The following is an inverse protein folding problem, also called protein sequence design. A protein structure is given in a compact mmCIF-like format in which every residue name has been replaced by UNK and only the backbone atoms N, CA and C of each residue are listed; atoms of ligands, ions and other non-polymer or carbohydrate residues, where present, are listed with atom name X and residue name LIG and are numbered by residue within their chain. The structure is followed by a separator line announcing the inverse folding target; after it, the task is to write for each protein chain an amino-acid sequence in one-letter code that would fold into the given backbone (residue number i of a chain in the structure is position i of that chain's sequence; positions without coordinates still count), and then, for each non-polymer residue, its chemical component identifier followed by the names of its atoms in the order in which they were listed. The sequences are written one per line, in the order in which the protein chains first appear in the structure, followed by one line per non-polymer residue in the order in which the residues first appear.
data_IF_862898075088
#
_entry.id   IF_862898075088
#
_cell.length_a   1.000
_cell.length_b   1.000
_cell.length_c   1.000
_cell.angle_alpha   90.00
_cell.angle_beta   90.00
_cell.angle_gamma   90.00
#
_symmetry.space_group_name_H-M   'P 1'
#
loop_
_entity.id
_entity.type
_entity.pdbx_description
1 polymer ?
#
# COMPACT_ATOMS: atom_id res chain seq x y z
N UNK A 1 -47.17 19.51 -73.58
CA UNK A 1 -46.28 18.15 -72.66
C UNK A 1 -45.76 17.68 -71.44
N UNK A 2 -46.89 16.93 -70.98
CA UNK A 2 -46.91 16.76 -69.42
C UNK A 2 -45.97 15.68 -69.38
N UNK A 3 -45.25 15.76 -68.18
CA UNK A 3 -44.44 15.00 -67.48
C UNK A 3 -44.80 14.48 -66.22
N UNK A 4 -45.35 12.91 -66.16
CA UNK A 4 -45.78 12.68 -64.68
C UNK A 4 -44.56 12.14 -63.99
N UNK A 5 -44.68 12.99 -62.44
CA UNK A 5 -44.21 12.52 -61.13
C UNK A 5 -44.55 11.39 -60.59
N UNK A 6 -43.74 10.32 -61.17
CA UNK A 6 -43.90 9.26 -59.67
C UNK A 6 -43.14 9.63 -58.49
N UNK A 7 -44.19 8.64 -57.06
CA UNK A 7 -44.23 8.81 -55.72
C UNK A 7 -43.01 7.77 -55.54
N UNK A 8 -41.96 8.01 -55.22
CA UNK A 8 -41.31 6.56 -54.69
C UNK A 8 -42.02 7.10 -53.50
N UNK A 9 -42.42 5.69 -52.80
CA UNK A 9 -42.64 5.57 -51.44
C UNK A 9 -41.63 4.89 -50.78
N UNK A 10 -41.19 5.68 -49.88
CA UNK A 10 -40.29 5.59 -48.99
C UNK A 10 -40.85 4.17 -47.79
N UNK A 11 -40.70 3.07 -47.84
CA UNK A 11 -41.19 2.13 -46.51
C UNK A 11 -40.01 2.55 -45.74
N UNK A 12 -40.39 3.14 -44.52
CA UNK A 12 -39.51 3.07 -43.28
C UNK A 12 -39.70 1.90 -42.76
N UNK A 13 -38.82 1.14 -42.64
CA UNK A 13 -38.68 -0.22 -41.37
C UNK A 13 -38.17 0.22 -40.34
N UNK A 14 -39.08 0.41 -39.56
CA UNK A 14 -39.02 0.49 -38.58
C UNK A 14 -38.50 -0.66 -37.60
N UNK A 15 -37.37 -0.67 -37.42
CA UNK A 15 -36.76 -2.06 -36.26
C UNK A 15 -37.27 -1.51 -35.02
N UNK A 16 -38.37 -2.15 -34.50
CA UNK A 16 -38.28 -2.04 -33.34
C UNK A 16 -37.07 -3.03 -32.42
N UNK A 17 -36.63 -3.00 -31.86
CA UNK A 17 -35.59 -2.83 -30.97
C UNK A 17 -36.48 -3.39 -29.64
N UNK A 18 -37.09 -4.37 -29.62
CA UNK A 18 -37.35 -5.28 -28.44
C UNK A 18 -36.13 -5.53 -27.44
N UNK A 19 -36.25 -5.66 -26.41
CA UNK A 19 -35.14 -6.03 -25.61
C UNK A 19 -35.76 -7.49 -25.36
N UNK A 20 -34.56 -8.25 -25.56
CA UNK A 20 -34.30 -9.34 -25.74
C UNK A 20 -34.93 -10.46 -24.40
N UNK A 21 -34.83 -9.63 -23.37
CA UNK A 21 -34.93 -9.76 -22.21
C UNK A 21 -36.37 -10.29 -21.73
N UNK A 22 -37.28 -10.18 -22.48
CA UNK A 22 -38.47 -10.54 -21.81
C UNK A 22 -39.17 -11.97 -22.45
N UNK A 23 -38.28 -12.51 -22.87
CA UNK A 23 -38.74 -13.91 -24.00
C UNK A 23 -37.61 -14.99 -22.91
N UNK A 24 -37.34 -14.82 -21.73
CA UNK A 24 -36.69 -16.29 -21.06
C UNK A 24 -37.45 -16.44 -19.98
N UNK A 25 -38.43 -15.94 -19.44
CA UNK A 25 -38.79 -16.64 -18.46
C UNK A 25 -40.31 -17.29 -18.48
N UNK A 26 -40.55 -18.18 -19.62
CA UNK A 26 -41.98 -18.94 -19.32
C UNK A 26 -41.61 -19.90 -19.85
N UNK A 27 -41.28 -21.36 -19.81
CA UNK A 27 -41.19 -22.70 -19.37
C UNK A 27 -40.15 -23.33 -20.61
N UNK A 28 -39.51 -24.31 -19.64
CA UNK A 28 -39.25 -25.43 -20.26
C UNK A 28 -37.78 -26.04 -20.97
N UNK A 29 -37.09 -26.38 -20.77
CA UNK A 29 -36.00 -27.27 -21.32
C UNK A 29 -35.55 -26.57 -22.86
N UNK A 30 -34.77 -25.22 -23.45
CA UNK A 30 -33.68 -25.61 -23.90
C UNK A 30 -32.67 -25.02 -22.88
N UNK A 31 -32.01 -26.35 -23.29
CA UNK A 31 -30.14 -26.83 -22.73
C UNK A 31 -29.69 -25.85 -23.84
N UNK A 32 -29.19 -24.96 -23.86
CA UNK A 32 -28.08 -23.85 -24.45
C UNK A 32 -26.80 -25.08 -24.27
N UNK A 33 -26.31 -25.26 -25.03
CA UNK A 33 -24.94 -26.32 -24.32
C UNK A 33 -23.58 -25.25 -24.80
N UNK A 34 -23.71 -24.18 -24.87
CA UNK A 34 -22.73 -23.15 -25.20
C UNK A 34 -22.64 -22.31 -24.38
N UNK A 35 -23.47 -21.76 -23.18
CA UNK A 35 -23.08 -21.34 -21.62
C UNK A 35 -22.60 -21.90 -20.44
N UNK A 36 -21.29 -21.65 -20.30
CA UNK A 36 -20.19 -22.29 -19.37
C UNK A 36 -21.15 -21.32 -17.84
N UNK A 37 -21.11 -21.98 -16.90
CA UNK A 37 -21.92 -21.13 -15.54
C UNK A 37 -20.48 -20.06 -15.21
N UNK A 38 -19.98 -19.66 -16.00
CA UNK A 38 -18.72 -18.97 -15.67
C UNK A 38 -19.31 -17.91 -16.66
N UNK A 39 -19.96 -17.53 -18.04
CA UNK A 39 -20.92 -17.07 -18.91
C UNK A 39 -21.76 -16.24 -18.25
N UNK A 40 -22.76 -17.34 -17.17
CA UNK A 40 -23.80 -17.00 -16.76
C UNK A 40 -23.29 -16.27 -15.45
N UNK A 41 -22.27 -16.26 -14.59
CA UNK A 41 -22.04 -15.42 -13.69
C UNK A 41 -21.09 -13.84 -14.02
N UNK A 42 -20.82 -14.10 -14.87
CA UNK A 42 -20.70 -12.72 -15.56
C UNK A 42 -21.61 -12.07 -16.33
N UNK A 43 -22.42 -12.45 -16.85
CA UNK A 43 -23.44 -11.67 -17.76
C UNK A 43 -24.44 -11.23 -16.23
N UNK A 44 -24.67 -12.17 -15.32
CA UNK A 44 -25.29 -11.34 -14.12
C UNK A 44 -24.73 -9.96 -13.29
N UNK A 45 -23.24 -10.60 -13.00
CA UNK A 45 -22.52 -9.52 -12.82
C UNK A 45 -22.61 -7.85 -13.36
N UNK A 46 -22.48 -7.90 -14.81
CA UNK A 46 -22.88 -7.28 -15.89
C UNK A 46 -23.69 -6.12 -15.31
N UNK A 47 -25.00 -7.48 -15.68
CA UNK A 47 -26.43 -6.53 -15.47
C UNK A 47 -26.84 -5.82 -13.96
N UNK A 48 -26.12 -6.30 -13.11
CA UNK A 48 -26.23 -5.83 -11.28
C UNK A 48 -25.36 -4.30 -11.31
N UNK A 49 -24.19 -4.53 -12.44
CA UNK A 49 -23.57 -3.50 -12.44
C UNK A 49 -24.54 -2.31 -13.69
N UNK A 50 -25.01 -2.14 -14.44
CA UNK A 50 -25.59 -1.80 -15.10
C UNK A 50 -27.09 -1.12 -14.48
N UNK A 51 -27.84 -2.18 -13.85
CA UNK A 51 -29.30 -1.90 -12.99
C UNK A 51 -28.89 -1.12 -11.65
N UNK A 52 -27.78 -0.73 -10.94
CA UNK A 52 -27.31 -0.72 -9.77
C UNK A 52 -27.80 1.00 -10.08
N UNK A 53 -27.99 1.64 -8.83
CA UNK A 53 -28.24 3.29 -8.59
C UNK A 53 -26.99 3.39 -7.87
N UNK A 54 -26.57 4.88 -8.15
CA UNK A 54 -25.33 5.27 -7.49
C UNK A 54 -25.12 4.94 -6.23
N UNK A 55 -24.34 4.56 -5.57
CA UNK A 55 -24.23 4.52 -3.87
C UNK A 55 -24.44 3.01 -3.65
N UNK A 56 -25.04 2.39 -4.79
CA UNK A 56 -25.39 0.62 -4.03
C UNK A 56 -24.10 -0.02 -3.84
N UNK A 57 -24.28 -1.12 -3.37
CA UNK A 57 -23.36 -2.08 -3.28
C UNK A 57 -23.71 -3.69 -3.83
N UNK A 58 -23.09 -3.51 -4.71
CA UNK A 58 -22.61 -5.32 -5.57
C UNK A 58 -21.89 -6.29 -4.99
N UNK A 59 -22.64 -7.20 -4.16
CA UNK A 59 -22.43 -8.17 -3.69
C UNK A 59 -21.69 -9.47 -4.39
N UNK A 60 -20.51 -9.83 -4.70
CA UNK A 60 -20.41 -11.07 -5.05
C UNK A 60 -21.42 -12.74 -4.73
N UNK A 61 -21.86 -12.94 -4.84
CA UNK A 61 -22.74 -14.76 -5.23
C UNK A 61 -21.44 -15.96 -4.91
N UNK A 62 -20.83 -15.46 -5.86
CA UNK A 62 -19.95 -16.78 -6.22
C UNK A 62 -18.58 -16.23 -6.71
N UNK A 63 -17.36 -17.09 -7.04
CA UNK A 63 -16.28 -16.91 -7.95
C UNK A 63 -17.18 -16.86 -9.41
N UNK A 64 -16.40 -15.18 -10.09
CA UNK A 64 -16.85 -15.05 -10.92
C UNK A 64 -15.58 -14.26 -12.14
N UNK A 65 -15.74 -15.40 -13.80
CA UNK A 65 -15.06 -15.19 -14.25
C UNK A 65 -15.67 -14.56 -15.55
N UNK A 66 -14.62 -13.64 -15.98
CA UNK A 66 -15.00 -12.31 -16.78
C UNK A 66 -14.21 -12.11 -17.96
N UNK A 67 -14.67 -12.20 -19.08
CA UNK A 67 -13.92 -12.18 -20.62
C UNK A 67 -13.86 -10.31 -21.01
N UNK A 68 -14.49 -10.15 -20.59
CA UNK A 68 -14.10 -8.24 -20.84
C UNK A 68 -14.26 -7.41 -19.54
N UNK A 69 -13.56 -6.21 -19.71
CA UNK A 69 -13.48 -5.67 -18.88
C UNK A 69 -14.85 -4.75 -18.44
N UNK A 70 -15.39 -4.96 -17.06
CA UNK A 70 -16.36 -4.00 -16.69
C UNK A 70 -15.98 -2.52 -16.40
N UNK A 71 -16.91 -2.27 -16.73
CA UNK A 71 -17.12 -0.66 -16.98
C UNK A 71 -17.55 -0.40 -15.64
N UNK A 72 -16.86 0.82 -14.82
CA UNK A 72 -17.93 1.48 -13.71
C UNK A 72 -17.93 3.04 -14.29
N UNK A 73 -18.92 2.97 -14.44
CA UNK A 73 -19.24 4.37 -14.92
C UNK A 73 -20.19 5.38 -13.87
N UNK A 74 -20.21 5.04 -12.46
CA UNK A 74 -21.15 5.61 -11.27
C UNK A 74 -20.74 5.08 -10.11
N UNK A 75 -21.01 5.92 -8.96
CA UNK A 75 -20.46 5.41 -7.99
C UNK A 75 -21.09 4.10 -7.25
N UNK A 76 -20.40 3.28 -7.38
CA UNK A 76 -20.53 2.11 -7.06
C UNK A 76 -19.80 1.18 -5.94
N UNK A 77 -20.10 -0.34 -4.78
CA UNK A 77 -19.29 -0.66 -3.82
C UNK A 77 -18.93 -2.05 -4.46
N UNK A 78 -18.43 -2.44 -4.65
CA UNK A 78 -18.20 -4.20 -5.01
C UNK A 78 -17.56 -4.64 -3.75
N UNK A 79 -18.38 -5.43 -2.86
CA UNK A 79 -17.93 -6.31 -1.70
C UNK A 79 -17.67 -7.87 -2.74
N UNK A 80 -16.25 -7.89 -2.76
CA UNK A 80 -15.78 -9.78 -2.96
C UNK A 80 -16.32 -10.25 -2.20
N UNK A 81 -17.07 -10.17 -0.79
CA UNK A 81 -17.39 -11.39 -0.23
C UNK A 81 -17.03 -12.59 0.17
N UNK A 82 -15.25 -12.35 -0.20
CA UNK A 82 -14.48 -13.59 -0.19
C UNK A 82 -14.15 -14.57 -1.31
N UNK A 83 -14.93 -14.01 -2.62
CA UNK A 83 -14.60 -14.96 -3.78
C UNK A 83 -13.92 -14.04 -4.79
N UNK A 84 -13.50 -14.62 -5.56
CA UNK A 84 -12.92 -14.82 -6.70
C UNK A 84 -13.47 -13.66 -7.79
N UNK A 85 -12.99 -12.81 -8.45
CA UNK A 85 -13.13 -12.11 -9.74
C UNK A 85 -11.75 -12.55 -10.63
N UNK A 86 -12.10 -12.99 -11.29
CA UNK A 86 -10.95 -13.05 -12.39
C UNK A 86 -11.55 -12.99 -13.97
N UNK A 87 -10.34 -12.38 -14.78
CA UNK A 87 -10.58 -11.46 -15.64
C UNK A 87 -9.81 -12.98 -16.77
N UNK A 88 -10.72 -13.68 -17.93
CA UNK A 88 -9.75 -14.74 -18.67
C UNK A 88 -10.00 -13.98 -20.36
N UNK A 89 -10.28 -12.42 -20.50
CA UNK A 89 -9.82 -12.38 -21.60
C UNK A 89 -8.43 -11.23 -21.05
N UNK A 90 -8.53 -10.47 -22.55
CA UNK A 90 -7.76 -9.57 -22.45
C UNK A 90 -8.13 -8.05 -22.00
N UNK A 91 -7.38 -6.93 -21.60
CA UNK A 91 -7.14 -6.09 -20.55
C UNK A 91 -7.86 -6.15 -19.47
N UNK A 92 -8.39 -4.53 -18.55
CA UNK A 92 -8.39 -4.51 -17.26
C UNK A 92 -8.99 -5.23 -16.55
N UNK A 93 -9.03 -5.95 -15.35
CA UNK A 93 -10.10 -6.40 -14.93
C UNK A 93 -11.93 -5.11 -14.85
N UNK A 94 -11.54 -3.97 -13.58
CA UNK A 94 -12.00 -2.74 -13.58
C UNK A 94 -11.68 -1.92 -14.29
N UNK A 95 -12.42 -0.99 -14.92
CA UNK A 95 -12.09 0.21 -15.74
C UNK A 95 -13.55 0.94 -15.23
N UNK A 96 -12.59 2.38 -14.43
CA UNK A 96 -13.45 3.45 -13.39
C UNK A 96 -13.53 4.48 -14.61
N UNK A 97 -14.38 5.20 -15.25
CA UNK A 97 -15.12 6.33 -16.14
C UNK A 97 -16.22 6.99 -15.26
N UNK A 98 -16.50 8.41 -15.95
CA UNK A 98 -17.65 9.02 -15.91
C UNK A 98 -17.70 9.87 -14.47
N UNK A 99 -16.61 9.93 -13.61
CA UNK A 99 -16.06 10.74 -12.74
C UNK A 99 -16.82 9.70 -11.72
N UNK A 100 -16.82 8.24 -11.72
CA UNK A 100 -16.94 7.40 -10.87
C UNK A 100 -16.38 7.38 -9.73
N UNK A 101 -16.94 7.12 -8.55
CA UNK A 101 -16.39 6.33 -7.64
C UNK A 101 -16.46 4.78 -7.08
N UNK A 102 -15.34 4.14 -7.46
CA UNK A 102 -15.18 2.79 -7.26
C UNK A 102 -14.61 2.23 -5.63
N UNK A 103 -15.56 1.72 -5.09
CA UNK A 103 -15.27 1.10 -3.45
C UNK A 103 -15.18 -0.49 -3.71
N UNK A 104 -13.89 -1.18 -3.25
CA UNK A 104 -13.56 -2.44 -3.31
C UNK A 104 -13.40 -2.25 -1.90
N UNK A 105 -14.62 -3.64 -1.35
CA UNK A 105 -14.40 -4.69 0.39
C UNK A 105 -14.34 -5.80 0.13
N UNK A 106 -14.27 -6.59 0.83
CA UNK A 106 -14.44 -7.65 1.07
C UNK A 106 -15.12 -7.80 2.96
N UNK A 107 -16.15 -8.50 2.61
CA UNK A 107 -16.84 -9.06 3.60
C UNK A 107 -16.77 -10.18 4.67
N UNK A 108 -15.84 -11.40 3.92
CA UNK A 108 -15.65 -12.38 4.07
C UNK A 108 -13.95 -12.85 4.11
N UNK A 109 -12.83 -11.80 4.19
CA UNK A 109 -11.54 -12.00 4.15
C UNK A 109 -11.03 -13.18 4.35
N UNK A 110 -11.78 -14.06 5.26
CA UNK A 110 -10.84 -15.46 5.44
C UNK A 110 -11.75 -16.74 5.04
N UNK A 111 -11.93 -16.61 3.58
CA UNK A 111 -13.00 -17.23 2.76
C UNK A 111 -12.02 -18.26 1.55
N UNK A 112 -12.01 -19.49 1.90
CA UNK A 112 -11.40 -20.79 1.21
C UNK A 112 -11.80 -20.31 0.30
N UNK A 113 -11.18 -20.57 -1.24
CA UNK A 113 -11.22 -20.62 -2.55
C UNK A 113 -10.80 -21.99 -3.15
N UNK A 114 -12.00 -23.27 -2.95
CA UNK A 114 -11.87 -24.50 -3.63
C UNK A 114 -11.27 -24.67 -4.78
N UNK A 115 -11.98 -24.00 -5.98
CA UNK A 115 -11.34 -23.92 -7.69
C UNK A 115 -10.08 -23.52 -7.51
N UNK A 116 -9.49 -22.15 -6.63
CA UNK A 116 -8.49 -21.34 -6.69
C UNK A 116 -7.54 -21.33 -5.82
N UNK A 117 -7.00 -23.25 -4.98
CA UNK A 117 -6.25 -22.65 -3.92
C UNK A 117 -5.09 -22.39 -3.66
N UNK A 118 -4.44 -22.29 -5.41
CA UNK A 118 -3.47 -21.29 -5.18
C UNK A 118 -3.58 -19.73 -4.47
N UNK A 119 -4.54 -19.04 -4.53
CA UNK A 119 -4.77 -17.96 -4.37
C UNK A 119 -5.04 -17.57 -3.14
N UNK A 120 -4.68 -16.54 -2.40
CA UNK A 120 -5.02 -16.51 -1.08
C UNK A 120 -6.31 -16.19 -0.67
N UNK A 121 -6.73 -16.44 0.41
CA UNK A 121 -7.95 -16.62 1.37
C UNK A 121 -8.90 -15.18 0.74
N UNK A 122 -9.85 -14.65 1.16
CA UNK A 122 -10.91 -13.43 1.08
C UNK A 122 -11.19 -13.64 -0.62
N UNK A 123 -11.90 -12.02 -0.44
CA UNK A 123 -11.80 -11.97 -1.89
C UNK A 123 -11.37 -11.46 -2.59
N UNK A 124 -10.86 -11.71 -4.28
CA UNK A 124 -9.28 -11.89 -4.81
C UNK A 124 -9.83 -10.97 -6.31
N UNK A 125 -9.32 -10.08 -6.64
CA UNK A 125 -9.27 -9.52 -8.10
C UNK A 125 -7.96 -10.09 -9.06
N UNK A 126 -7.99 -10.75 -9.97
CA UNK A 126 -7.06 -11.67 -10.58
C UNK A 126 -6.89 -11.41 -12.06
N UNK A 127 -6.09 -11.84 -12.88
CA UNK A 127 -5.74 -12.44 -14.23
C UNK A 127 -6.08 -10.81 -15.32
N UNK A 128 -5.73 -9.89 -15.21
CA UNK A 128 -6.14 -9.00 -15.70
C UNK A 128 -4.88 -8.69 -16.44
N UNK A 129 -4.50 -8.56 -18.26
CA UNK A 129 -3.18 -8.03 -18.31
C UNK A 129 -3.09 -6.71 -18.72
N UNK A 130 -4.32 -5.76 -18.27
CA UNK A 130 -4.17 -4.29 -18.61
C UNK A 130 -4.65 -3.75 -19.79
N UNK A 131 -4.78 -2.57 -19.83
CA UNK A 131 -5.58 -1.68 -20.89
C UNK A 131 -3.58 -1.61 -21.38
N UNK A 132 -4.11 -1.43 -22.69
CA UNK A 132 -2.90 -1.00 -24.08
C UNK A 132 -3.17 0.76 -24.15
N UNK A 133 -2.08 1.49 -23.77
CA UNK A 133 -2.16 2.70 -23.68
C UNK A 133 -0.94 3.11 -24.50
N UNK A 134 -1.36 3.46 -25.69
CA UNK A 134 0.21 3.96 -26.56
C UNK A 134 1.08 4.56 -26.12
N UNK A 135 2.42 4.33 -25.95
CA UNK A 135 3.63 4.76 -25.57
C UNK A 135 4.00 4.64 -23.98
N UNK A 136 3.06 3.91 -23.14
CA UNK A 136 3.30 3.25 -21.80
C UNK A 136 2.55 1.60 -21.51
N UNK A 137 2.51 0.99 -22.66
CA UNK A 137 2.37 -0.28 -22.68
C UNK A 137 1.04 -0.80 -21.93
N UNK A 138 0.82 -2.40 -21.62
CA UNK A 138 -0.57 -2.62 -20.36
C UNK A 138 -0.30 -1.98 -19.52
N UNK A 139 -1.31 -1.39 -18.73
CA UNK A 139 -1.69 -0.88 -17.58
C UNK A 139 -2.81 -0.69 -17.00
N UNK A 140 -2.89 -0.91 -15.62
CA UNK A 140 -4.09 -1.19 -14.93
C UNK A 140 -4.54 -2.39 -14.73
N UNK A 141 -3.84 -3.44 -14.86
CA UNK A 141 -3.76 -5.53 -15.02
C UNK A 141 -5.46 -5.33 -13.71
N UNK A 142 -5.54 -5.33 -12.68
CA UNK A 142 -6.83 -4.88 -11.89
C UNK A 142 -7.56 -3.61 -11.99
N UNK A 143 -7.16 -2.72 -11.86
CA UNK A 143 -7.98 -1.47 -12.12
C UNK A 143 -7.28 -0.59 -12.60
N UNK A 144 -8.06 -0.09 -13.83
CA UNK A 144 -7.91 1.35 -14.63
C UNK A 144 -8.65 2.50 -14.01
N UNK A 145 -8.20 3.63 -14.06
CA UNK A 145 -8.39 5.15 -13.32
C UNK A 145 -8.34 6.08 -14.97
N UNK A 146 -9.23 6.52 -14.88
CA UNK A 146 -9.99 7.44 -16.09
C UNK A 146 -9.68 9.06 -15.53
N UNK A 147 -9.90 10.02 -16.04
CA UNK A 147 -10.14 11.45 -14.82
C UNK A 147 -11.59 11.88 -14.20
N UNK A 148 -11.08 12.58 -13.42
CA UNK A 148 -12.05 12.58 -11.96
C UNK A 148 -12.47 11.37 -11.65
N UNK A 149 -11.89 10.03 -11.52
CA UNK A 149 -12.47 9.21 -11.21
C UNK A 149 -11.48 8.77 -9.46
N UNK A 150 -12.39 7.62 -8.83
CA UNK A 150 -11.89 7.71 -7.40
C UNK A 150 -11.80 5.91 -7.66
N UNK A 151 -10.62 5.54 -7.16
CA UNK A 151 -10.61 3.93 -6.61
C UNK A 151 -10.60 4.14 -4.95
N UNK A 152 -11.14 3.79 -3.97
CA UNK A 152 -11.09 3.25 -2.40
C UNK A 152 -10.80 1.89 -2.04
N UNK A 153 -9.82 1.09 -1.89
CA UNK A 153 -9.42 0.21 -1.63
C UNK A 153 -9.66 -0.45 -0.32
N UNK A 154 -10.87 -1.13 0.65
CA UNK A 154 -10.62 -0.97 2.24
C UNK A 154 -10.67 -2.41 2.64
N UNK A 155 -10.82 -3.72 1.35
CA UNK A 155 -10.36 -4.92 1.27
C UNK A 155 -10.11 -5.67 0.45
N UNK A 156 -9.83 -7.11 0.92
CA UNK A 156 -9.59 -8.12 -0.79
C UNK A 156 -8.05 -8.02 -1.08
N UNK A 157 -7.94 -8.46 -1.89
CA UNK A 157 -6.84 -8.80 -2.39
C UNK A 157 -6.43 -8.50 -4.05
N UNK A 158 -5.44 -7.61 -4.45
CA UNK A 158 -5.50 -7.53 -5.82
C UNK A 158 -4.17 -8.36 -5.86
N UNK A 159 -4.17 -9.56 -7.17
CA UNK A 159 -3.09 -10.52 -7.53
C UNK A 159 -2.69 -11.09 -8.46
N UNK A 160 -1.62 -11.83 -9.33
CA UNK A 160 -1.76 -12.43 -10.14
C UNK A 160 -2.14 -11.51 -12.04
N UNK A 161 -2.25 -10.32 -11.54
CA UNK A 161 -2.30 -9.66 -13.03
C UNK A 161 -1.17 -9.34 -13.98
N UNK A 162 -1.32 -9.42 -15.26
CA UNK A 162 0.32 -9.72 -15.73
C UNK A 162 0.89 -8.57 -16.66
N UNK A 163 0.14 -7.36 -15.70
CA UNK A 163 0.32 -5.83 -16.46
C UNK A 163 1.55 -5.45 -16.32
N UNK A 164 2.22 -4.91 -17.32
CA UNK A 164 3.64 -4.64 -16.91
C UNK A 164 4.11 -2.74 -16.76
N UNK A 165 2.80 -1.99 -16.37
CA UNK A 165 2.83 -0.99 -16.27
C UNK A 165 1.97 -0.45 -14.74
N UNK A 166 1.61 -1.61 -13.97
CA UNK A 166 0.98 -1.41 -13.17
C UNK A 166 -0.03 -2.28 -12.75
N UNK A 167 -0.57 -3.01 -11.83
CA UNK A 167 -1.65 -3.23 -10.86
C UNK A 167 -2.99 -2.38 -10.99
N UNK A 168 -2.76 -1.59 -10.40
CA UNK A 168 -3.46 -0.21 -10.18
C UNK A 168 -3.16 0.73 -11.32
N UNK A 169 -3.54 1.17 -11.64
CA UNK A 169 -3.14 2.58 -13.05
C UNK A 169 -3.81 4.06 -12.55
N UNK A 170 -3.18 5.05 -12.27
CA UNK A 170 -4.11 6.22 -11.91
C UNK A 170 -3.20 7.77 -13.19
N UNK A 171 -4.01 7.08 -14.09
CA UNK A 171 -3.82 7.62 -15.42
C UNK A 171 -4.14 9.39 -15.70
N UNK A 172 -4.93 10.00 -14.81
CA UNK A 172 -4.90 11.49 -15.34
C UNK A 172 -4.11 12.11 -13.86
N UNK A 173 -4.58 13.59 -13.76
CA UNK A 173 -4.28 14.59 -12.42
C UNK A 173 -5.58 14.53 -11.86
N UNK A 174 -6.78 14.53 -12.08
CA UNK A 174 -7.81 14.40 -11.01
C UNK A 174 -8.09 12.85 -10.58
N UNK A 175 -7.39 11.90 -11.16
CA UNK A 175 -7.80 10.58 -10.74
C UNK A 175 -7.41 10.20 -9.41
N UNK A 176 -7.49 9.45 -8.54
CA UNK A 176 -7.63 9.50 -7.10
C UNK A 176 -7.42 8.02 -6.27
N UNK A 177 -6.34 7.25 -5.94
CA UNK A 177 -6.56 6.00 -5.36
C UNK A 177 -6.64 6.50 -3.65
N UNK A 178 -7.64 5.52 -3.25
CA UNK A 178 -7.10 5.37 -1.48
C UNK A 178 -7.38 4.29 -1.01
N UNK A 179 -6.19 3.69 -0.50
CA UNK A 179 -6.27 2.50 0.00
C UNK A 179 -6.10 2.73 1.55
N UNK A 180 -6.91 1.88 2.23
CA UNK A 180 -7.11 2.21 4.07
C UNK A 180 -7.39 0.63 4.35
N UNK A 181 -7.09 -0.36 3.44
CA UNK A 181 -7.17 -1.94 3.56
C UNK A 181 -6.83 -2.44 2.65
N UNK A 182 -7.05 -3.64 2.95
CA UNK A 182 -6.55 -5.00 1.77
C UNK A 182 -4.82 -4.90 1.03
N UNK A 183 -5.07 -5.69 0.22
CA UNK A 183 -3.50 -6.30 -0.29
C UNK A 183 -3.42 -6.29 -1.57
N UNK A 184 -2.21 -5.55 -2.09
CA UNK A 184 -1.65 -5.69 -3.60
C UNK A 184 -0.38 -6.53 -3.74
N UNK A 185 -0.21 -7.77 -4.12
CA UNK A 185 0.90 -8.84 -4.00
C UNK A 185 0.74 -9.23 -5.65
N UNK A 186 1.96 -10.12 -5.94
CA UNK A 186 2.49 -11.10 -6.43
C UNK A 186 2.39 -10.27 -8.09
N UNK A 187 2.46 -8.68 -8.10
CA UNK A 187 2.14 -8.06 -9.07
C UNK A 187 3.84 -7.84 -10.01
N UNK A 188 3.83 -6.87 -11.21
CA UNK A 188 4.93 -6.52 -12.05
C UNK A 188 5.45 -5.49 -11.01
N UNK A 189 4.30 -4.18 -11.29
CA UNK A 189 4.66 -2.99 -10.23
C UNK A 189 2.57 -3.40 -9.75
N UNK A 190 2.51 -3.28 -8.00
CA UNK A 190 1.67 -3.20 -7.55
C UNK A 190 0.66 -1.77 -7.91
N UNK A 191 1.34 -0.21 -7.81
CA UNK A 191 0.49 0.81 -8.11
C UNK A 191 1.81 1.63 -9.04
N UNK A 192 0.76 2.02 -10.02
CA UNK A 192 1.61 3.00 -11.01
C UNK A 192 0.58 4.25 -11.11
N UNK A 193 0.97 5.40 -10.58
CA UNK A 193 0.40 7.11 -9.98
C UNK A 193 1.10 7.46 -11.53
N UNK A 194 0.52 7.75 -12.95
CA UNK A 194 1.28 8.56 -13.70
C UNK A 194 1.16 10.13 -13.53
N UNK A 195 0.19 10.52 -13.27
CA UNK A 195 0.18 11.88 -12.79
C UNK A 195 -1.24 12.47 -11.47
N UNK A 196 -1.77 11.30 -10.80
CA UNK A 196 -2.92 11.84 -10.58
C UNK A 196 -2.52 11.65 -8.62
N UNK A 197 -3.36 11.37 -7.81
CA UNK A 197 -3.24 11.29 -6.53
C UNK A 197 -3.36 9.62 -5.78
N UNK A 198 -2.27 9.49 -4.93
CA UNK A 198 -2.29 8.07 -4.18
C UNK A 198 -2.09 8.54 -2.96
N UNK A 199 -3.42 8.11 -1.72
CA UNK A 199 -3.48 8.19 -0.49
C UNK A 199 -3.41 6.78 -0.26
N UNK A 200 -2.58 6.33 0.95
CA UNK A 200 -2.35 4.98 1.50
C UNK A 200 -2.53 5.58 3.22
N UNK A 201 -3.32 4.81 3.62
CA UNK A 201 -3.62 5.39 5.34
C UNK A 201 -3.53 3.92 6.02
N UNK A 202 -4.09 2.46 5.32
CA UNK A 202 -3.44 1.10 5.74
C UNK A 202 -3.59 0.16 4.64
N UNK A 203 -3.45 -0.85 4.44
CA UNK A 203 -3.40 -1.97 3.62
C UNK A 203 -1.70 -2.23 3.36
N UNK A 204 -1.73 -3.42 2.81
CA UNK A 204 -0.10 -3.62 2.34
C UNK A 204 -0.07 -3.66 0.43
N UNK A 205 1.12 -3.20 0.42
CA UNK A 205 1.98 -3.66 -1.01
C UNK A 205 2.71 -4.21 -1.16
N UNK A 206 2.81 -6.04 -1.58
CA UNK A 206 4.19 -6.30 -0.99
C UNK A 206 3.82 -7.56 -2.68
N UNK A 207 5.84 -8.30 -2.30
CA UNK A 207 5.77 -9.24 -3.30
C UNK A 207 6.25 -8.56 -4.93
N UNK A 208 5.60 -7.64 -4.94
CA UNK A 208 5.80 -7.25 -6.28
C UNK A 208 7.49 -7.28 -7.01
N UNK A 209 7.23 -7.91 -8.10
CA UNK A 209 8.84 -8.41 -9.09
C UNK A 209 9.32 -7.53 -9.40
N UNK A 210 8.69 -6.34 -9.67
CA UNK A 210 9.42 -5.10 -10.04
C UNK A 210 9.90 -3.88 -8.85
N UNK A 211 8.56 -3.25 -8.95
CA UNK A 211 8.15 -2.10 -7.59
C UNK A 211 7.03 -2.20 -7.11
N UNK A 212 7.04 -2.16 -5.89
CA UNK A 212 5.62 -1.48 -5.06
C UNK A 212 4.85 -0.62 -5.67
N UNK A 213 5.37 0.48 -5.52
CA UNK A 213 4.71 1.55 -6.29
C UNK A 213 5.63 2.92 -7.46
N UNK A 214 5.52 2.94 -8.52
CA UNK A 214 5.96 3.60 -9.40
C UNK A 214 5.06 5.22 -9.39
N UNK A 215 5.66 6.10 -9.04
CA UNK A 215 5.36 7.65 -9.37
C UNK A 215 6.23 8.04 -10.71
N UNK A 216 5.42 8.52 -11.52
CA UNK A 216 5.96 9.52 -12.68
C UNK A 216 5.79 10.74 -12.60
N UNK A 217 4.48 11.69 -12.09
CA UNK A 217 4.25 12.18 -12.30
C UNK A 217 2.65 12.51 -11.18
N UNK A 218 2.86 12.62 -10.14
CA UNK A 218 1.56 12.79 -9.52
C UNK A 218 1.55 12.81 -7.87
N UNK A 219 0.96 12.98 -6.90
CA UNK A 219 1.51 13.07 -5.82
C UNK A 219 0.99 11.15 -4.65
N UNK A 220 1.92 11.33 -4.00
CA UNK A 220 1.54 10.22 -2.64
C UNK A 220 1.35 10.55 -1.27
N UNK A 221 0.77 10.29 -0.78
CA UNK A 221 0.48 10.36 1.00
C UNK A 221 0.34 8.75 1.38
N UNK A 222 1.35 8.63 2.13
CA UNK A 222 1.30 7.60 3.41
C UNK A 222 1.32 7.92 4.90
N UNK A 223 0.48 7.01 5.14
CA UNK A 223 0.09 7.18 6.41
C UNK A 223 -0.48 5.85 7.40
N UNK A 224 -0.76 6.46 8.94
CA UNK A 224 -1.26 5.44 9.68
C UNK A 224 -0.95 3.98 9.30
N UNK A 225 -1.70 3.03 9.36
CA UNK A 225 -0.47 1.05 9.09
C UNK A 225 -0.33 1.15 7.96
N UNK A 226 -0.20 1.45 7.16
CA UNK A 226 0.11 1.46 5.96
C UNK A 226 1.44 0.10 5.76
N UNK A 227 1.79 -0.17 4.80
CA UNK A 227 3.15 -0.89 4.68
C UNK A 227 3.51 -1.11 3.34
N UNK A 228 4.64 -0.91 2.58
CA UNK A 228 4.99 -1.03 1.67
C UNK A 228 6.37 -1.92 1.69
N UNK A 229 6.56 -3.41 1.71
CA UNK A 229 7.73 -3.77 1.79
C UNK A 229 7.56 -5.39 0.75
N UNK A 230 9.08 -6.22 1.17
CA UNK A 230 9.37 -7.33 0.56
C UNK A 230 9.08 -7.41 -0.84
N UNK A 231 9.16 -6.37 -1.97
CA UNK A 231 8.88 -6.09 -3.47
C UNK A 231 10.23 -6.65 -3.31
N UNK A 232 10.79 -8.01 -3.91
CA UNK A 232 12.40 -8.55 -4.37
C UNK A 232 12.84 -8.02 -6.15
N UNK A 233 12.08 -7.15 -6.35
CA UNK A 233 12.30 -6.64 -7.72
C UNK A 233 14.08 -6.06 -8.24
N UNK A 234 13.71 -4.69 -8.64
CA UNK A 234 15.03 -3.76 -8.74
C UNK A 234 15.28 -3.30 -7.35
N UNK A 235 14.88 -3.88 -6.46
CA UNK A 235 15.11 -3.21 -4.72
C UNK A 235 14.30 -2.12 -4.14
N UNK A 236 13.29 -1.49 -5.27
CA UNK A 236 12.63 -0.25 -4.62
C UNK A 236 11.12 -0.85 -4.57
N UNK A 237 10.72 -0.56 -2.92
CA UNK A 237 9.55 -0.58 -2.86
C UNK A 237 8.45 1.04 -3.16
N UNK A 238 9.44 1.96 -3.60
CA UNK A 238 8.64 3.08 -4.20
C UNK A 238 9.74 3.44 -5.33
N UNK A 239 9.37 3.52 -6.27
CA UNK A 239 9.98 4.41 -7.58
C UNK A 239 9.45 5.87 -8.02
N UNK A 240 10.28 7.21 -7.56
CA UNK A 240 9.74 8.51 -7.80
C UNK A 240 10.27 8.53 -8.86
N UNK A 241 9.84 8.89 -10.51
CA UNK A 241 10.33 10.05 -11.45
C UNK A 241 9.73 11.10 -11.65
N UNK A 242 11.05 12.35 -11.65
CA UNK A 242 11.03 13.40 -11.62
C UNK A 242 10.59 13.68 -12.98
N UNK A 243 10.18 14.32 -13.58
CA UNK A 243 10.01 14.48 -15.31
C UNK A 243 10.77 16.28 -15.11
N UNK A 244 11.22 16.56 -15.93
CA UNK A 244 11.74 18.00 -16.04
C UNK A 244 11.42 19.28 -15.45
N UNK A 245 9.89 19.24 -15.39
CA UNK A 245 9.04 20.11 -15.55
C UNK A 245 7.92 19.69 -14.50
N UNK A 246 7.64 18.89 -13.60
CA UNK A 246 6.90 18.68 -12.90
C UNK A 246 7.03 18.17 -11.40
N UNK A 247 6.91 18.90 -10.46
CA UNK A 247 7.24 17.86 -8.82
C UNK A 247 6.44 16.78 -9.00
N UNK A 248 6.94 15.65 -8.57
CA UNK A 248 6.55 14.40 -7.91
C UNK A 248 6.10 14.71 -6.06
N UNK A 249 5.18 14.72 -5.30
CA UNK A 249 5.17 14.98 -3.79
C UNK A 249 4.95 13.20 -3.55
N UNK A 250 6.42 13.06 -2.86
CA UNK A 250 5.89 12.14 -1.48
C UNK A 250 5.88 12.65 -0.63
N UNK A 251 5.05 11.65 0.45
CA UNK A 251 4.58 12.38 2.04
C UNK A 251 4.28 11.48 2.96
N UNK A 252 5.43 11.44 3.53
CA UNK A 252 5.51 9.77 4.44
C UNK A 252 5.48 10.42 5.61
N UNK A 253 4.21 10.12 6.49
CA UNK A 253 3.64 10.91 7.86
C UNK A 253 3.41 10.02 8.65
N UNK A 254 3.84 8.51 8.69
CA UNK A 254 3.18 7.15 9.36
C UNK A 254 2.87 5.82 8.72
N UNK A 255 3.18 4.99 9.18
CA UNK A 255 3.39 3.34 8.31
C UNK A 255 4.63 3.18 7.86
N UNK A 256 4.99 2.01 7.57
CA UNK A 256 6.24 1.39 6.99
C UNK A 256 6.42 1.33 5.38
N UNK A 257 8.06 2.03 4.69
CA UNK A 257 8.94 1.47 4.17
C UNK A 257 9.29 0.41 4.40
N UNK A 258 9.81 -0.78 3.81
CA UNK A 258 10.79 -1.36 4.32
C UNK A 258 12.20 -1.51 3.39
N UNK A 259 11.66 -1.73 2.01
CA UNK A 259 12.83 -1.24 0.89
C UNK A 259 13.12 -0.27 0.63
N UNK A 260 14.02 0.16 -0.28
CA UNK A 260 14.63 1.06 -1.07
C UNK A 260 13.49 2.01 -1.55
N UNK A 261 13.13 3.43 -1.30
CA UNK A 261 13.23 4.52 -1.95
C UNK A 261 13.84 5.14 -3.24
N UNK A 262 13.89 5.38 -4.34
CA UNK A 262 14.57 5.43 -5.37
C UNK A 262 14.18 7.03 -6.18
N UNK A 263 14.66 8.08 -5.63
CA UNK A 263 14.02 9.03 -7.06
C UNK A 263 14.90 9.60 -7.62
N UNK A 264 14.01 9.60 -9.07
CA UNK A 264 15.44 9.99 -10.10
C UNK A 264 15.02 11.64 -10.58
N UNK A 265 16.04 11.93 -11.47
CA UNK A 265 15.76 13.70 -11.35
C UNK A 265 16.46 13.37 -13.33
N UNK A 266 15.56 14.22 -13.66
CA UNK A 266 15.84 14.21 -15.25
C UNK A 266 17.19 15.25 -15.89
N UNK A 267 18.17 15.09 -16.72
CA UNK A 267 19.38 15.23 -17.26
C UNK A 267 19.34 16.45 -17.58
N UNK A 268 18.71 17.30 -17.05
CA UNK A 268 19.03 18.93 -17.08
C UNK A 268 18.95 19.68 -16.26
N UNK A 269 18.85 19.18 -15.14
CA UNK A 269 18.90 20.57 -14.26
C UNK A 269 19.93 20.79 -13.45
N UNK A 270 21.40 20.43 -13.90
CA UNK A 270 22.33 21.22 -13.48
C UNK A 270 22.76 20.59 -12.14
N UNK A 271 21.78 19.91 -11.30
CA UNK A 271 22.22 19.61 -10.23
C UNK A 271 23.49 18.94 -9.66
N UNK A 272 23.48 19.48 -8.44
CA UNK A 272 25.24 19.00 -7.44
C UNK A 272 24.50 17.90 -6.48
N UNK A 273 25.47 17.72 -6.31
CA UNK A 273 24.84 16.13 -4.61
C UNK A 273 24.68 17.15 -3.60
N UNK A 274 25.54 18.31 -3.55
CA UNK A 274 25.04 18.90 -2.37
C UNK A 274 23.20 20.19 -2.54
N UNK A 275 22.76 20.24 -3.66
CA UNK A 275 21.58 20.73 -4.41
C UNK A 275 20.50 19.39 -4.38
N UNK A 276 20.93 18.31 -3.98
CA UNK A 276 19.79 17.10 -4.21
C UNK A 276 19.43 16.76 -3.17
N UNK A 277 20.16 17.35 -1.70
CA UNK A 277 20.16 16.88 -0.54
C UNK A 277 18.73 17.70 0.50
N UNK A 278 18.67 18.46 -0.13
CA UNK A 278 17.04 19.74 0.15
C UNK A 278 16.20 18.93 -0.43
N UNK A 279 16.18 18.59 -1.61
CA UNK A 279 14.67 17.99 -2.54
C UNK A 279 14.24 16.52 -2.14
N UNK A 280 15.43 15.87 -1.73
CA UNK A 280 15.22 14.40 -1.50
C UNK A 280 14.79 14.50 0.46
N UNK A 281 15.24 15.45 0.82
CA UNK A 281 14.45 15.80 2.40
C UNK A 281 13.13 16.33 2.03
N UNK A 282 12.64 16.89 1.19
CA UNK A 282 11.64 17.55 1.06
C UNK A 282 10.47 16.32 0.81
N UNK A 283 10.63 15.54 0.13
CA UNK A 283 10.50 14.55 -0.71
C UNK A 283 9.47 13.64 0.47
N UNK A 284 10.49 13.32 1.28
CA UNK A 284 10.24 12.08 2.29
C UNK A 284 10.33 13.03 3.09
N UNK A 285 8.54 13.49 4.17
CA UNK A 285 8.45 13.76 5.21
C UNK A 285 8.31 12.66 6.41
N UNK A 286 8.95 14.13 7.79
CA UNK A 286 8.23 13.45 9.09
C UNK A 286 7.60 12.45 9.10
N UNK A 287 7.62 11.45 9.77
CA UNK A 287 6.71 10.15 10.52
C UNK A 287 6.50 8.57 9.58
N UNK A 288 6.96 8.34 8.96
CA UNK A 288 7.40 7.21 8.52
C UNK A 288 8.54 6.66 8.98
N UNK A 289 8.62 5.13 8.19
CA UNK A 289 9.22 4.66 9.15
C UNK A 289 10.27 3.57 7.92
N UNK A 290 11.71 4.10 7.14
CA UNK A 290 12.52 3.71 5.77
C UNK A 290 13.29 2.55 6.97
N UNK A 291 12.88 1.46 6.34
CA UNK A 291 13.85 0.38 6.68
C UNK A 291 14.91 0.34 5.77
N UNK A 292 14.80 0.79 4.39
CA UNK A 292 15.42 0.81 3.63
C UNK A 292 17.06 1.73 2.50
N UNK A 293 17.33 2.17 2.15
CA UNK A 293 17.71 3.27 1.59
C UNK A 293 17.12 4.13 0.56
N UNK A 294 17.34 5.56 0.56
CA UNK A 294 17.03 6.41 -0.17
C UNK A 294 17.81 7.03 -0.92
N UNK A 295 17.62 6.40 -2.06
CA UNK A 295 18.88 6.92 -3.59
C UNK A 295 18.44 7.61 -4.17
N UNK A 296 18.78 8.78 -4.22
CA UNK A 296 18.76 10.02 -5.35
C UNK A 296 19.65 10.26 -6.30
N UNK A 297 19.20 9.70 -7.26
CA UNK A 297 19.58 9.68 -8.97
C UNK A 297 19.42 11.27 -9.76
N UNK A 298 20.59 11.31 -10.38
CA UNK A 298 20.35 12.54 -10.93
C UNK A 298 20.44 11.45 -12.35
N UNK A 299 19.43 11.47 -13.61
CA UNK A 299 19.73 10.85 -15.08
C UNK A 299 20.62 11.79 -15.54
N UNK A 300 22.00 11.65 -15.48
CA UNK A 300 22.74 12.51 -16.46
C UNK A 300 23.53 11.42 -17.18
N UNK A 301 23.83 11.51 -18.69
CA UNK A 301 24.78 10.87 -19.75
C UNK A 301 26.28 10.12 -18.54
N UNK A 302 26.45 10.79 -17.63
CA UNK A 302 27.17 10.43 -16.39
C UNK A 302 27.03 9.22 -16.11
N UNK A 303 25.61 9.41 -15.11
CA UNK A 303 25.15 7.89 -14.19
C UNK A 303 25.54 8.40 -13.38
N UNK A 304 25.59 9.76 -12.59
CA UNK A 304 25.78 10.13 -11.23
C UNK A 304 24.77 9.78 -9.98
N UNK A 305 24.71 8.34 -9.32
CA UNK A 305 23.73 8.15 -8.22
C UNK A 305 24.69 8.96 -6.80
N UNK A 306 23.46 9.44 -5.89
CA UNK A 306 23.82 9.28 -4.70
C UNK A 306 22.96 9.13 -3.79
N UNK A 307 23.51 7.93 -2.89
CA UNK A 307 22.91 7.06 -1.63
C UNK A 307 22.84 7.71 -0.15
N UNK A 308 21.22 7.67 0.16
CA UNK A 308 21.26 8.14 1.50
C UNK A 308 20.70 6.72 2.39
N UNK A 309 21.48 7.06 3.54
CA UNK A 309 20.69 6.14 4.26
C UNK A 309 19.91 6.46 5.05
N UNK A 310 18.64 5.98 5.70
CA UNK A 310 18.00 6.71 6.61
C UNK A 310 17.89 6.34 7.89
N UNK A 311 18.45 7.24 8.75
CA UNK A 311 18.08 7.21 10.48
C UNK A 311 16.75 7.57 10.74
N UNK A 312 16.03 6.55 11.11
CA UNK A 312 15.00 6.50 12.12
C UNK A 312 15.08 6.82 13.58
N UNK A 313 14.19 8.20 14.08
CA UNK A 313 14.54 8.10 15.66
C UNK A 313 12.84 8.16 15.96
N UNK A 314 13.09 7.10 17.07
CA UNK A 314 11.87 6.15 17.69
C UNK A 314 11.52 6.62 19.41
N UNK A 315 10.47 7.43 19.17
CA UNK A 315 10.33 7.74 20.86
C UNK A 315 8.84 7.26 21.09
N UNK A 316 9.02 5.72 21.80
CA UNK A 316 7.73 4.80 22.31
C UNK A 316 7.01 5.43 23.20
N UNK A 317 7.64 6.48 23.96
CA UNK A 317 6.96 7.31 25.05
C UNK A 317 6.03 8.06 24.94
N UNK A 318 7.11 9.08 24.36
CA UNK A 318 6.31 10.43 23.46
C UNK A 318 5.83 10.25 21.92
N UNK A 319 5.77 8.87 21.73
CA UNK A 319 4.65 8.39 20.00
C UNK A 319 5.27 9.53 19.18
N UNK A 320 6.66 10.32 19.26
CA UNK A 320 7.03 10.93 18.16
C UNK A 320 8.34 9.97 17.49
N UNK A 321 7.97 10.34 15.90
CA UNK A 321 9.53 9.42 15.45
C UNK A 321 9.52 10.91 14.40
N UNK A 322 10.97 10.46 13.81
CA UNK A 322 11.55 11.65 12.97
C UNK A 322 12.37 11.02 12.13
N UNK A 323 13.24 11.06 10.96
CA UNK A 323 13.59 10.88 9.87
C UNK A 323 14.84 11.34 9.40
N UNK A 324 16.16 11.81 9.84
CA UNK A 324 17.45 12.13 9.02
C UNK A 324 17.68 11.07 7.51
N UNK A 325 17.76 11.68 6.57
CA UNK A 325 18.38 11.31 5.58
C UNK A 325 19.81 11.78 5.87
N UNK A 326 20.84 10.49 5.42
CA UNK A 326 21.92 11.01 5.91
C UNK A 326 23.07 10.03 4.70
N UNK A 327 23.84 11.25 4.22
CA UNK A 327 24.74 10.29 2.50
C UNK A 327 25.51 9.09 3.46
N UNK A 328 25.80 8.30 2.48
CA UNK A 328 26.11 7.13 2.76
C UNK A 328 27.80 7.38 3.31
N UNK A 329 28.04 6.46 4.03
CA UNK A 329 29.13 6.98 5.27
C UNK A 329 29.87 7.92 5.32
N UNK A 330 28.45 9.02 6.14
CA UNK A 330 28.75 10.06 7.00
C UNK A 330 28.34 9.61 8.00
N UNK A 331 28.07 10.77 8.58
CA UNK A 331 27.25 10.76 10.38
C UNK A 331 26.48 11.17 10.54
N UNK A 332 25.07 10.45 11.19
CA UNK A 332 24.34 11.24 11.55
C UNK A 332 23.74 12.69 12.78
N UNK A 333 23.30 13.44 12.17
CA UNK A 333 23.38 14.65 13.45
C UNK A 333 22.59 14.15 14.48
N UNK A 334 22.87 14.18 15.74
CA UNK A 334 21.88 14.17 16.79
C UNK A 334 21.25 14.56 17.09
N UNK A 335 19.60 14.38 17.06
CA UNK A 335 18.92 15.35 17.35
C UNK A 335 19.09 16.48 18.69
N UNK A 336 18.28 17.26 18.73
CA UNK A 336 17.75 17.77 19.95
C UNK A 336 17.14 16.49 20.86
N UNK A 337 17.32 16.69 22.44
CA UNK A 337 17.23 15.82 23.29
C UNK A 337 15.24 15.96 23.17
N UNK A 338 14.80 14.92 23.32
CA UNK A 338 13.03 14.76 23.27
C UNK A 338 12.98 15.16 24.43
N UNK A 339 11.84 16.20 24.81
CA UNK A 339 11.05 16.66 26.09
C UNK A 339 11.19 15.72 27.26
N UNK A 340 10.82 16.35 28.63
CA UNK A 340 10.27 14.63 29.50
C UNK A 340 8.89 14.37 29.25
N UNK A 341 7.96 13.31 29.55
CA UNK A 341 7.63 13.02 28.88
C UNK A 341 6.62 12.12 29.90
N UNK A 342 5.69 12.26 30.95
CA UNK A 342 5.16 11.48 32.16
C UNK A 342 5.85 11.28 32.77
N UNK A 343 6.87 12.19 33.38
CA UNK A 343 7.86 12.18 33.99
C UNK A 343 9.22 11.20 34.42
N UNK A 344 9.12 11.06 32.74
CA UNK A 344 10.31 10.01 32.59
C UNK A 344 11.53 11.22 31.53
N UNK A 345 12.35 11.19 31.99
CA UNK A 345 13.60 12.02 31.03
C UNK A 345 14.47 11.42 29.92
N UNK A 346 14.53 12.13 29.04
CA UNK A 346 15.29 11.21 27.99
C UNK A 346 16.95 11.29 28.79
N UNK A 347 16.95 9.62 28.47
CA UNK A 347 18.64 9.47 28.41
C UNK A 347 19.88 9.58 27.31
N UNK A 348 19.23 8.83 26.14
CA UNK A 348 20.12 8.42 25.02
C UNK A 348 19.09 8.19 23.97
N UNK A 349 20.07 7.93 23.17
CA UNK A 349 19.36 7.31 21.83
C UNK A 349 20.24 5.44 21.58
N UNK A 350 19.43 4.58 21.01
CA UNK A 350 20.25 3.23 21.21
C UNK A 350 19.45 2.34 20.13
N UNK A 351 20.82 1.46 19.79
CA UNK A 351 19.72 0.09 18.55
C UNK A 351 18.80 -0.19 19.27
N UNK A 352 18.16 -0.89 18.69
CA UNK A 352 17.07 -2.25 19.20
C UNK A 352 17.74 -2.81 19.59
N UNK A 353 16.92 -3.78 20.80
CA UNK A 353 17.78 -4.55 21.59
C UNK A 353 19.33 -3.99 22.10
N UNK A 354 20.28 -3.03 22.06
CA UNK A 354 21.31 -2.69 22.61
C UNK A 354 20.99 -2.13 23.71
N UNK A 355 21.81 -1.92 24.81
CA UNK A 355 21.92 -0.90 26.40
C UNK A 355 22.72 -0.36 26.50
N UNK A 356 23.65 0.05 25.33
CA UNK A 356 24.57 1.09 25.20
C UNK A 356 23.57 2.17 24.48
N UNK A 357 24.33 3.80 25.04
CA UNK A 357 24.16 4.78 23.81
C UNK A 357 24.46 4.66 22.33
N UNK A 358 24.20 5.10 21.50
CA UNK A 358 24.80 5.26 20.15
C UNK A 358 25.46 6.08 20.11
N UNK A 359 27.01 5.95 19.21
CA UNK A 359 28.07 6.51 19.27
C UNK A 359 27.86 7.63 17.87
N UNK A 360 27.28 8.89 18.03
CA UNK A 360 27.22 9.78 16.50
C UNK A 360 28.33 10.14 16.02
N UNK A 361 29.28 9.32 16.28
CA UNK A 361 30.92 9.70 15.33
C UNK A 361 30.60 8.33 14.48
N UNK A 362 29.99 7.50 14.99
CA UNK A 362 29.64 6.58 13.53
C UNK A 362 29.32 6.53 12.60
N UNK A 363 30.46 5.91 11.39
CA UNK A 363 29.74 5.79 10.10
C UNK A 363 27.91 5.65 9.44
N UNK A 364 26.92 5.96 9.31
CA UNK A 364 25.65 5.44 8.70
C UNK A 364 26.54 4.56 6.87
N UNK A 365 26.41 3.12 7.69
CA UNK A 365 26.92 2.50 6.19
C UNK A 365 25.22 1.78 5.77
N UNK A 366 23.99 1.50 6.58
CA UNK A 366 23.06 0.71 6.43
C UNK A 366 22.23 1.51 6.99
N UNK A 367 20.86 1.69 6.58
CA UNK A 367 19.72 1.86 7.33
C UNK A 367 20.05 1.65 8.67
N UNK A 368 19.44 2.98 9.88
CA UNK A 368 18.99 2.23 11.08
C UNK A 368 18.21 3.32 11.76
N UNK A 369 17.22 2.53 12.94
CA UNK A 369 16.77 2.71 13.41
C UNK A 369 17.10 2.93 15.24
N UNK A 370 16.90 4.30 15.27
CA UNK A 370 17.38 4.29 17.45
C UNK A 370 16.32 4.85 17.98
N UNK A 371 16.39 3.97 19.12
CA UNK A 371 15.27 4.51 20.07
C UNK A 371 15.50 5.37 21.11
N UNK A 372 15.30 6.07 21.74
CA UNK A 372 14.87 6.77 23.10
C UNK A 372 14.50 6.18 24.06
N UNK A 373 15.68 5.77 25.14
CA UNK A 373 16.10 5.49 26.83
C UNK A 373 15.69 6.76 27.39
N UNK A 374 14.58 6.10 28.19
CA UNK A 374 14.02 6.95 29.30
C UNK A 374 14.12 6.77 30.79
N UNK A 375 14.31 7.27 31.19
CA UNK A 375 14.08 7.09 32.95
C UNK A 375 12.84 6.25 33.26
N UNK A 376 13.33 5.01 34.07
CA UNK A 376 11.45 4.01 34.39
C UNK A 376 10.83 5.42 35.05
N UNK A 377 9.66 5.34 35.09
CA UNK A 377 8.46 5.63 35.40
C UNK A 377 8.33 6.25 37.21
N UNK A 378 8.57 7.25 37.95
CA UNK A 378 8.40 6.68 39.37
C UNK A 378 7.96 6.16 39.67
N UNK A 379 7.61 5.20 40.26
CA UNK A 379 6.56 4.68 41.34
C UNK A 379 5.96 5.85 42.35
N UNK A 380 5.00 6.72 41.97
CA UNK A 380 4.54 7.94 42.92
C UNK A 380 4.47 6.89 44.16
N UNK A 381 5.70 6.30 45.04
CA UNK A 381 5.33 5.68 46.43
C UNK A 381 5.00 6.78 47.39
N UNK A 382 4.20 6.98 47.98
CA UNK A 382 3.22 7.90 49.02
C UNK A 382 4.61 7.36 50.09
N UNK A 383 5.38 7.63 50.24
CA UNK A 383 6.78 7.31 51.89
C UNK A 383 5.83 8.06 52.62
N UNK A 384 4.43 7.67 53.75
CA UNK A 384 4.14 7.61 54.72
C UNK A 384 5.05 7.49 55.60
N UNK A 385 5.69 8.89 56.15
CA UNK A 385 6.57 8.81 57.42
C UNK A 385 5.89 8.69 58.43
N UNK A 386 5.72 7.65 59.20
CA UNK A 386 4.41 7.56 60.75
C UNK A 386 5.70 8.54 61.57
N UNK A 387 5.33 9.32 61.92
CA UNK A 387 5.94 10.48 63.24
C UNK A 387 5.75 9.94 64.45
N UNK A 388 6.85 9.24 65.19
CA UNK A 388 6.54 8.91 66.41
C UNK A 388 8.08 9.16 66.77
N UNK A 389 7.73 10.07 67.44
CA UNK A 389 9.21 10.72 68.80
C UNK A 389 9.74 9.28 69.39
N UNK A 390 10.79 9.16 69.67
CA UNK A 390 11.37 8.33 70.64
C UNK A 390 12.90 8.16 70.41
N UNK A 391 13.75 9.39 71.14
CA UNK A 391 15.03 8.90 71.55
C UNK A 391 16.20 7.80 71.14
N UNK A 392 17.16 8.31 70.81
CA UNK A 392 18.82 7.82 70.97
C UNK A 392 18.48 6.93 71.42
N UNK A 393 19.72 5.75 71.05
CA UNK A 393 20.63 5.39 71.63
C UNK A 393 22.06 4.41 70.67
N UNK A 394 22.67 4.72 70.57
CA UNK A 394 24.14 4.06 69.80
C UNK A 394 24.22 2.76 69.69
N UNK A 395 24.66 2.29 68.20
CA UNK A 395 25.86 1.81 68.07
C UNK A 395 25.63 1.23 66.67
N UNK A 396 26.88 1.14 66.24
CA UNK A 396 27.87 0.98 65.28
C UNK A 396 27.09 -0.25 64.43
N UNK A 397 27.30 -0.42 62.32
CA UNK A 397 27.31 -1.41 61.62
C UNK A 397 27.02 -1.03 60.64
N UNK A 398 27.95 -0.85 59.74
CA UNK A 398 27.59 -0.64 58.27
C UNK A 398 26.84 -2.09 57.39
N UNK A 399 26.04 -1.82 57.37
CA UNK A 399 25.51 -3.06 56.15
C UNK A 399 25.82 -2.77 54.78
N UNK A 400 26.55 -4.01 54.07
CA UNK A 400 27.06 -4.18 52.68
C UNK A 400 25.89 -4.38 52.15
N UNK A 401 25.39 -3.57 51.19
CA UNK A 401 24.10 -3.62 50.31
C UNK A 401 24.75 -4.55 48.87
N UNK A 402 24.38 -5.66 48.95
CA UNK A 402 24.20 -6.39 47.78
C UNK A 402 22.93 -6.49 47.10
N UNK A 403 22.39 -5.92 46.34
CA UNK A 403 20.94 -5.46 45.99
C UNK A 403 21.08 -6.46 44.51
N UNK A 404 20.36 -7.87 44.37
CA UNK A 404 20.28 -8.74 43.24
C UNK A 404 18.56 -8.43 42.57
N UNK A 405 18.77 -6.68 42.25
CA UNK A 405 17.22 -6.88 41.60
C UNK A 405 17.11 -5.88 40.39
N UNK A 406 18.14 -6.28 39.47
CA UNK A 406 18.12 -4.77 38.58
C UNK A 406 17.99 -6.13 37.03
N UNK A 407 17.53 -7.24 36.81
CA UNK A 407 17.89 -8.64 35.99
C UNK A 407 16.48 -8.99 35.76
N UNK A 408 15.32 -8.42 35.56
CA UNK A 408 14.34 -9.05 35.20
C UNK A 408 12.61 -8.60 34.56
N UNK A 409 13.21 -7.65 33.98
CA UNK A 409 12.04 -6.99 33.07
C UNK A 409 12.32 -6.73 31.77
N UNK A 410 12.73 -7.27 30.72
CA UNK A 410 12.76 -6.88 29.91
C UNK A 410 12.39 -8.85 28.71
N UNK A 411 11.71 -9.00 29.06
CA UNK A 411 11.64 -10.84 28.41
C UNK A 411 9.99 -10.83 28.21
N UNK A 412 8.64 -9.76 27.79
CA UNK A 412 7.67 -10.24 27.75
C UNK A 412 7.09 -9.60 26.68
N UNK A 413 7.93 -9.73 25.41
CA UNK A 413 6.94 -9.03 23.98
C UNK A 413 7.46 -9.72 22.92
N UNK A 414 8.24 -11.01 22.94
CA UNK A 414 8.13 -11.77 21.95
C UNK A 414 8.09 -13.20 21.92
N UNK A 415 6.97 -13.69 22.00
CA UNK A 415 6.08 -15.12 21.97
C UNK A 415 4.98 -15.27 21.68
N UNK A 416 5.13 -14.79 19.97
CA UNK A 416 4.11 -15.23 19.10
C UNK A 416 4.46 -14.92 17.73
N UNK A 417 5.51 -15.68 17.49
CA UNK A 417 5.93 -16.47 16.07
C UNK A 417 6.78 -16.98 15.85
N UNK A 418 6.61 -18.83 16.40
CA UNK A 418 7.73 -19.56 16.08
C UNK A 418 6.71 -21.18 16.68
N UNK A 419 6.11 -22.09 15.48
CA UNK A 419 5.39 -22.95 16.20
C UNK A 419 4.88 -23.10 14.77
N UNK A 420 5.55 -24.15 13.57
CA UNK A 420 5.14 -25.52 13.04
C UNK A 420 6.34 -25.86 12.03
N UNK A 421 7.29 -26.24 12.66
CA UNK A 421 8.02 -27.48 11.90
C UNK A 421 7.67 -28.74 11.93
N UNK A 422 6.86 -29.24 11.38
CA UNK A 422 6.53 -30.38 11.10
C UNK A 422 7.73 -31.31 10.07
N UNK A 423 8.38 -31.98 11.06
CA UNK A 423 9.54 -33.21 10.44
C UNK A 423 8.19 -34.31 10.41
N UNK A 424 7.79 -34.20 8.89
CA UNK A 424 7.64 -36.03 8.45
C UNK A 424 8.29 -36.64 7.95
N UNK A 425 8.58 -37.66 8.69
CA UNK A 425 9.80 -39.23 8.25
C UNK A 425 9.10 -39.70 7.74
N UNK A 426 9.86 -39.80 6.57
CA UNK A 426 9.47 -41.19 5.40
C UNK A 426 9.43 -42.45 6.19
N UNK A 427 9.00 -43.36 5.81
CA UNK A 427 9.46 -44.68 5.66
C UNK A 427 8.21 -45.88 4.70
N UNK A 428 8.43 -46.15 3.67
CA UNK A 428 8.21 -46.83 2.41
C UNK A 428 7.36 -46.27 1.33
#
# INVERSE_FOLDING_TARGET
MKRRLLPILMTLVLVCALPIWAAFVTSGDVTNPLLTTADASELNLRGMIEQANAGDTIKLSSNTEIAATLQITKNLTIDLNGHVLKMTGDGSVLRVSDRATLTITDSRPQNPHGSYAGLPAGGVITGGEGTNVPGIYNVGGAVFLENDTTLKLEGGTITENSSSGGSVFISAEKAVFEMSGGTITGETVGVRNNVGTFTMTGGRITGCSDRGVYMFNGSMTMSGTAYIGGNPGAGEDIYVREPVHKHTDLSVTGGTVEGNVRIEFGANLGMTQESLKPVANSVVKEGGVFEGHIQVRIDNTEGTSVDYNSVNFIDEVAKTRTLQLVLADKKATRPTDPDTVNGREFMYWTKEGASEAWDFNTEIKVPLTLYAVRTPASSGGYYYYPTTDTKADDAKGSPKTADPGVALYGVLSLLSLTGLTCTGRKKF
#
